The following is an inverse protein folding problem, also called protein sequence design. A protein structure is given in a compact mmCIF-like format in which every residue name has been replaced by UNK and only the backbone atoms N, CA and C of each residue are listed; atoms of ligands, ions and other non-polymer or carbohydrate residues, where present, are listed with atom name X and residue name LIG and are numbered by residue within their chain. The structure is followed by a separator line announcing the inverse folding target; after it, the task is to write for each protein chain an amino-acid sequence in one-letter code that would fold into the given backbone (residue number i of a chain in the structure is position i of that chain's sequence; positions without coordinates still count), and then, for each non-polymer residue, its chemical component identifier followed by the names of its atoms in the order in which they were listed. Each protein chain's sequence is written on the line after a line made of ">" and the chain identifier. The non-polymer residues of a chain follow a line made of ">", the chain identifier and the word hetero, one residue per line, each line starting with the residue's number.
data_IF_229457796672
#
_entry.id   IF_229457796672
#
_cell.length_a   1.000
_cell.length_b   1.000
_cell.length_c   1.000
_cell.angle_alpha   90.00
_cell.angle_beta   90.00
_cell.angle_gamma   90.00
#
_symmetry.space_group_name_H-M   'P 1'
#
loop_
_entity.id
_entity.type
_entity.pdbx_description
1 polymer ?
#
# COMPACT_ATOMS: atom_id res chain seq x y z
N UNK A 1 -4.31 -1.35 -0.42
CA UNK A 1 -3.26 -1.45 -1.66
C UNK A 1 -4.53 -1.27 -3.07
N UNK A 2 -3.94 -0.17 -3.93
CA UNK A 2 -4.92 0.09 -5.06
C UNK A 2 -3.92 -0.59 -6.13
N UNK A 3 -4.93 -1.18 -7.59
CA UNK A 3 -4.11 -1.59 -8.46
C UNK A 3 -5.50 -1.29 -9.81
N UNK A 4 -4.83 -1.22 -11.18
CA UNK A 4 -5.02 -0.99 -12.25
C UNK A 4 -6.11 -2.28 -12.75
N UNK A 5 -7.38 -2.30 -12.24
CA UNK A 5 -8.21 -3.28 -12.60
C UNK A 5 -8.43 -3.72 -13.71
N UNK A 6 -8.30 -2.67 -15.03
CA UNK A 6 -8.58 -3.19 -16.60
C UNK A 6 -7.37 -4.05 -16.84
N UNK A 7 -5.92 -3.24 -16.55
CA UNK A 7 -4.73 -4.32 -16.69
C UNK A 7 -4.54 -5.73 -16.41
N UNK A 8 -5.43 -6.00 -14.96
CA UNK A 8 -5.49 -7.10 -14.42
C UNK A 8 -6.37 -7.97 -15.19
N UNK A 9 -7.62 -7.43 -15.70
CA UNK A 9 -8.28 -7.90 -16.49
C UNK A 9 -7.98 -8.53 -17.74
N UNK A 10 -7.42 -7.50 -18.15
CA UNK A 10 -6.56 -7.80 -19.79
C UNK A 10 -5.68 -8.87 -20.17
N UNK A 11 -4.62 -8.59 -18.81
CA UNK A 11 -3.65 -10.05 -18.69
C UNK A 11 -4.14 -11.27 -18.01
N UNK A 12 -5.87 -11.15 -17.41
CA UNK A 12 -6.20 -12.49 -16.67
C UNK A 12 -5.11 -12.29 -15.59
N UNK A 13 -5.39 -11.49 -14.44
CA UNK A 13 -4.62 -11.86 -13.53
C UNK A 13 -5.51 -11.73 -12.17
N UNK A 14 -5.01 -12.86 -11.11
CA UNK A 14 -5.70 -12.41 -10.35
C UNK A 14 -5.61 -12.00 -8.98
N UNK A 15 -6.17 -11.60 -7.74
CA UNK A 15 -5.32 -10.97 -6.75
C UNK A 15 -4.81 -11.85 -5.80
N UNK A 16 -3.21 -11.16 -6.03
CA UNK A 16 -2.53 -11.96 -4.95
C UNK A 16 -3.00 -12.27 -3.36
N UNK A 17 -2.84 -13.26 -3.13
CA UNK A 17 -3.31 -13.85 -1.94
C UNK A 17 -2.71 -13.34 -0.49
N UNK A 18 -0.75 -13.57 -0.98
CA UNK A 18 0.60 -14.27 -0.56
C UNK A 18 1.37 -13.67 -1.28
N UNK A 19 2.50 -13.42 -0.28
CA UNK A 19 3.94 -12.76 -0.68
C UNK A 19 4.21 -13.13 -2.57
N UNK A 20 4.20 -14.68 -2.54
CA UNK A 20 4.75 -15.22 -3.52
C UNK A 20 4.14 -15.13 -4.75
N UNK A 21 2.67 -15.19 -4.52
CA UNK A 21 1.16 -14.38 -5.87
C UNK A 21 1.86 -12.75 -6.28
N UNK A 22 1.85 -12.14 -5.13
CA UNK A 22 1.98 -10.64 -5.39
C UNK A 22 3.00 -10.50 -6.05
N UNK A 23 4.40 -10.86 -5.53
CA UNK A 23 6.00 -11.34 -6.65
C UNK A 23 5.46 -11.70 -7.98
N UNK A 24 4.81 -12.84 -8.43
CA UNK A 24 4.36 -13.38 -9.46
C UNK A 24 3.40 -12.14 -10.43
N UNK A 25 2.65 -12.20 -10.07
CA UNK A 25 1.96 -10.51 -10.54
C UNK A 25 2.87 -9.79 -10.84
N UNK A 26 3.95 -8.99 -9.92
CA UNK A 26 4.56 -7.98 -10.35
C UNK A 26 5.75 -8.11 -11.60
N UNK A 27 5.77 -9.62 -11.56
CA UNK A 27 6.61 -10.36 -12.86
C UNK A 27 6.45 -9.78 -13.78
N UNK A 28 4.79 -10.79 -14.18
CA UNK A 28 4.17 -11.04 -15.60
C UNK A 28 3.79 -9.41 -15.61
N UNK A 29 3.39 -8.42 -14.80
CA UNK A 29 3.01 -7.10 -15.31
C UNK A 29 4.57 -6.63 -16.00
N UNK A 30 5.68 -6.60 -15.41
CA UNK A 30 6.80 -6.26 -15.88
C UNK A 30 7.14 -7.29 -17.19
N UNK A 31 6.34 -8.20 -17.14
CA UNK A 31 7.33 -9.05 -18.88
C UNK A 31 6.27 -8.58 -19.99
N UNK A 32 4.64 -7.93 -19.57
CA UNK A 32 3.84 -7.23 -20.50
C UNK A 32 4.26 -5.88 -20.65
N UNK A 33 4.61 -5.60 -19.95
CA UNK A 33 4.63 -3.52 -19.79
C UNK A 33 6.64 -3.75 -19.33
N UNK A 34 7.24 -3.99 -20.18
CA UNK A 34 9.50 -4.16 -20.19
C UNK A 34 9.27 -2.83 -19.72
N UNK A 35 9.26 -1.47 -20.00
CA UNK A 35 9.57 -0.17 -19.15
C UNK A 35 9.24 0.01 -18.35
N UNK A 36 7.48 -0.66 -17.85
CA UNK A 36 7.24 -0.12 -16.19
C UNK A 36 7.81 -0.34 -15.25
N UNK A 37 7.69 0.16 -14.11
CA UNK A 37 8.04 -0.29 -12.62
C UNK A 37 6.79 -0.78 -12.35
N UNK A 38 5.83 -1.51 -11.96
CA UNK A 38 5.17 -2.48 -11.75
C UNK A 38 4.44 -1.73 -10.30
N UNK A 39 5.14 -1.81 -9.27
CA UNK A 39 4.85 -1.03 -8.23
C UNK A 39 5.32 0.11 -8.23
N UNK A 40 5.03 1.31 -7.73
CA UNK A 40 5.18 2.69 -7.04
C UNK A 40 4.72 3.11 -5.73
N UNK A 41 5.14 3.21 -4.97
CA UNK A 41 4.91 4.34 -3.56
C UNK A 41 5.52 5.73 -3.92
N UNK A 42 4.63 6.89 -3.26
CA UNK A 42 5.19 7.90 -3.59
C UNK A 42 5.66 8.30 -1.85
N UNK A 43 6.86 9.60 -1.87
CA UNK A 43 7.14 9.91 -0.81
C UNK A 43 6.09 10.48 -0.19
N UNK A 44 5.86 10.18 1.07
CA UNK A 44 4.44 10.56 1.82
C UNK A 44 5.13 11.16 3.15
N UNK A 45 5.72 12.21 3.03
CA UNK A 45 5.75 12.81 4.81
C UNK A 45 7.12 12.29 5.17
N UNK A 46 7.66 12.23 4.19
CA UNK A 46 9.39 11.28 4.31
C UNK A 46 9.20 9.72 4.10
N UNK A 47 10.73 9.21 4.00
CA UNK A 47 10.60 7.62 3.56
C UNK A 47 9.97 6.80 4.67
N UNK A 48 10.14 7.03 5.67
CA UNK A 48 9.48 6.57 7.08
C UNK A 48 8.01 5.88 6.80
N UNK A 49 7.37 7.02 6.43
CA UNK A 49 6.14 6.71 6.41
C UNK A 49 5.25 5.11 5.19
N UNK A 50 6.43 5.23 4.54
CA UNK A 50 5.93 3.97 4.05
C UNK A 50 6.00 2.55 4.26
N UNK A 51 7.32 2.42 5.56
CA UNK A 51 7.34 1.55 6.43
C UNK A 51 6.03 1.27 7.41
N UNK A 52 5.80 2.31 7.83
CA UNK A 52 4.86 2.55 8.48
C UNK A 52 3.45 1.53 8.06
N UNK A 53 2.91 1.52 6.63
CA UNK A 53 1.77 0.77 6.17
C UNK A 53 2.27 0.00 5.87
N UNK A 54 3.71 -0.94 5.20
CA UNK A 54 3.85 -1.96 5.09
C UNK A 54 4.50 -3.01 5.79
N UNK A 55 5.05 -2.68 7.06
CA UNK A 55 5.13 -3.76 8.51
C UNK A 55 4.22 -4.32 8.84
N UNK A 56 3.48 -3.61 9.05
CA UNK A 56 2.03 -4.56 9.50
C UNK A 56 1.19 -6.02 8.98
N UNK A 57 1.64 -5.30 7.47
CA UNK A 57 1.25 -7.35 6.44
C UNK A 57 2.40 -8.16 6.47
N UNK A 58 3.54 -7.84 7.35
CA UNK A 58 4.62 -8.53 7.55
C UNK A 58 4.56 -8.97 8.96
N UNK A 59 3.58 -8.91 9.97
CA UNK A 59 3.52 -9.19 11.20
C UNK A 59 4.29 -8.33 12.12
N UNK A 60 4.73 -7.25 11.89
CA UNK A 60 6.07 -6.16 12.22
C UNK A 60 6.04 -5.16 12.80
N UNK A 61 5.92 -4.01 13.28
CA UNK A 61 5.68 -2.58 13.26
C UNK A 61 6.94 -1.67 12.80
N UNK A 62 6.90 -0.67 12.22
CA UNK A 62 8.06 0.44 12.25
C UNK A 62 6.66 1.72 12.09
N UNK A 63 6.21 2.13 13.37
CA UNK A 63 5.13 3.35 13.40
C UNK A 63 6.18 4.08 13.91
N UNK A 64 6.89 5.60 13.08
CA UNK A 64 7.39 6.68 14.03
C UNK A 64 5.99 7.53 14.31
N UNK A 65 5.38 7.45 15.24
CA UNK A 65 4.44 7.83 15.83
C UNK A 65 5.26 8.48 16.91
N UNK A 66 4.94 9.91 17.48
CA UNK A 66 5.42 10.38 18.82
C UNK A 66 4.67 9.43 20.56
N UNK A 67 4.11 8.95 20.00
CA UNK A 67 3.07 7.72 20.94
C UNK A 67 3.77 6.00 20.76
N UNK A 68 4.10 5.85 19.76
CA UNK A 68 4.38 4.22 19.24
C UNK A 68 5.77 4.15 18.73
N UNK A 69 6.83 4.49 19.20
CA UNK A 69 8.50 4.77 18.10
C UNK A 69 8.60 3.12 17.78
N UNK A 70 8.41 2.65 16.94
CA UNK A 70 8.43 1.06 16.52
C UNK A 70 8.48 0.40 16.97
N UNK A 71 7.70 0.05 18.32
CA UNK A 71 7.25 -0.72 19.21
C UNK A 71 5.61 -1.09 18.68
N UNK A 72 5.57 -2.37 18.73
CA UNK A 72 4.43 -3.42 18.70
C UNK A 72 4.27 -3.76 20.25
N UNK A 73 2.64 -3.86 20.51
CA UNK A 73 2.24 -5.03 21.21
C UNK A 73 1.34 -6.46 20.82
N UNK A 74 2.09 -7.18 21.41
CA UNK A 74 1.17 -8.73 21.38
C UNK A 74 0.21 -8.20 22.24
N UNK A 75 -1.12 -8.98 22.00
CA UNK A 75 -2.34 -8.89 22.83
C UNK A 75 -2.27 -9.81 23.21
N UNK A 76 -1.71 -11.33 22.58
CA UNK A 76 -1.82 -12.40 22.81
C UNK A 76 -0.59 -13.14 24.28
N UNK A 77 0.26 -12.52 23.84
CA UNK A 77 1.55 -12.38 24.46
C UNK A 77 1.54 -11.70 25.95
N UNK A 78 0.96 -10.76 25.68
CA UNK A 78 1.31 -9.46 26.70
C UNK A 78 2.89 -8.82 26.59
N UNK A 79 3.44 -9.24 25.67
CA UNK A 79 4.62 -8.40 25.71
C UNK A 79 5.31 -7.48 24.49
N UNK A 80 6.07 -6.50 24.55
CA UNK A 80 6.38 -5.00 23.59
C UNK A 80 7.64 -6.41 22.92
N UNK A 81 7.42 -5.65 21.37
CA UNK A 81 8.31 -6.02 20.45
C UNK A 81 8.96 -4.86 20.30
N UNK A 82 10.28 -4.19 19.41
CA UNK A 82 10.76 -3.38 18.84
C UNK A 82 10.69 -3.83 17.33
N UNK A 83 10.13 -3.66 16.48
CA UNK A 83 10.12 -3.86 15.38
C UNK A 83 10.81 -3.84 14.59
N UNK A 84 12.30 -2.71 14.21
CA UNK A 84 12.88 -2.68 13.32
C UNK A 84 14.15 -3.81 13.99
N UNK A 85 14.09 -4.49 14.92
CA UNK A 85 15.05 -5.70 15.29
C UNK A 85 14.57 -6.98 14.85
N UNK A 86 13.45 -7.17 14.39
CA UNK A 86 12.34 -8.24 14.11
C UNK A 86 12.57 -9.53 13.02
N UNK A 87 12.75 -10.59 12.60
CA UNK A 87 13.14 -11.26 12.22
C UNK A 87 12.10 -10.48 10.45
N UNK A 88 10.67 -10.58 10.91
CA UNK A 88 10.07 -9.93 9.68
C UNK A 88 10.05 -8.42 9.32
N UNK A 89 11.35 -7.66 9.97
CA UNK A 89 11.30 -6.73 9.17
C UNK A 89 12.26 -6.53 8.94
N UNK A 90 13.25 -7.41 8.69
CA UNK A 90 14.15 -7.77 7.61
C UNK A 90 14.10 -8.56 6.88
N UNK A 91 12.87 -9.78 6.58
CA UNK A 91 12.38 -10.20 5.26
C UNK A 91 11.51 -9.18 4.61
N UNK A 92 10.83 -8.10 5.26
CA UNK A 92 10.32 -7.00 4.20
C UNK A 92 10.86 -6.32 3.70
N UNK A 93 12.53 -5.99 4.41
CA UNK A 93 13.68 -5.33 3.72
C UNK A 93 13.99 -5.88 2.77
N UNK A 94 14.20 -7.27 2.65
CA UNK A 94 15.09 -8.32 1.88
C UNK A 94 14.51 -8.55 0.20
N UNK A 95 12.70 -8.53 0.68
CA UNK A 95 11.64 -8.76 -0.20
C UNK A 95 11.43 -7.48 -1.35
N UNK A 96 11.97 -5.93 -0.79
CA UNK A 96 11.72 -5.20 -0.75
C UNK A 96 13.06 -4.32 -1.96
N UNK A 97 13.89 -4.64 -1.32
CA UNK A 97 15.06 -4.55 -2.01
C UNK A 97 15.71 -6.11 -3.50
N UNK A 98 14.85 -7.23 -3.27
CA UNK A 98 14.89 -7.92 -4.07
C UNK A 98 13.47 -7.27 -5.55
N UNK A 99 12.48 -6.62 -5.06
CA UNK A 99 11.80 -5.55 -5.86
C UNK A 99 12.54 -5.01 -6.73
N UNK A 100 13.62 -3.75 -5.74
CA UNK A 100 14.27 -2.88 -6.75
C UNK A 100 15.04 -3.29 -7.44
N UNK A 101 15.89 -4.47 -6.84
CA UNK A 101 16.94 -5.17 -7.77
C UNK A 101 16.60 -5.85 -9.60
N UNK A 102 15.64 -6.15 -9.34
CA UNK A 102 14.96 -6.58 -10.75
C UNK A 102 13.87 -5.51 -11.13
N UNK A 103 14.25 -4.56 -11.18
CA UNK A 103 13.07 -3.34 -11.41
C UNK A 103 11.72 -3.41 -11.85
N UNK A 104 11.18 -3.96 -9.98
CA UNK A 104 9.43 -4.77 -9.87
C UNK A 104 9.02 -3.34 -9.30
N UNK A 105 10.01 -2.47 -8.52
CA UNK A 105 9.67 -1.63 -7.98
C UNK A 105 10.18 0.09 -8.53
N UNK A 106 9.39 0.91 -7.95
CA UNK A 106 9.87 2.64 -8.57
C UNK A 106 10.62 2.86 -8.08
N UNK A 107 12.36 3.41 -9.18
CA UNK A 107 13.59 3.23 -8.41
C UNK A 107 13.90 4.74 -7.39
N UNK A 108 13.03 5.86 -7.54
CA UNK A 108 12.80 6.36 -7.20
C UNK A 108 11.60 6.74 -6.18
N UNK A 109 11.48 5.66 -5.20
CA UNK A 109 10.29 5.60 -4.34
C UNK A 109 10.26 5.81 -3.29
N UNK A 110 11.38 6.36 -2.54
CA UNK A 110 11.85 7.11 -1.24
C UNK A 110 11.71 8.65 -1.95
N UNK A 111 11.76 9.20 -2.99
CA UNK A 111 11.88 10.51 -3.46
C UNK A 111 11.07 11.54 -4.47
N UNK A 112 10.55 10.68 -4.85
CA UNK A 112 9.26 10.89 -6.21
C UNK A 112 8.15 11.22 -5.01
N UNK A 113 7.72 12.58 -5.45
CA UNK A 113 6.31 13.62 -4.70
C UNK A 113 5.44 13.10 -5.11
N UNK A 114 3.99 13.55 -5.18
CA UNK A 114 2.82 13.21 -5.31
C UNK A 114 2.36 13.29 -6.50
N UNK A 115 2.74 13.94 -7.24
CA UNK A 115 2.30 14.74 -8.24
C UNK A 115 3.54 13.12 -9.68
N UNK A 116 4.29 13.54 -9.39
CA UNK A 116 5.47 12.04 -9.79
C UNK A 116 4.87 11.28 -10.00
N UNK A 117 4.93 10.39 -8.99
CA UNK A 117 3.96 9.72 -8.56
C UNK A 117 2.31 9.07 -8.77
N UNK A 118 1.01 10.38 -9.17
CA UNK A 118 0.48 10.28 -9.87
C UNK A 118 0.81 10.48 -11.46
N UNK A 119 1.35 11.04 -12.07
CA UNK A 119 2.11 10.81 -13.39
C UNK A 119 2.53 9.56 -13.78
N UNK A 120 3.10 8.59 -12.91
CA UNK A 120 4.24 7.21 -13.62
C UNK A 120 2.36 6.10 -13.46
N UNK A 121 1.61 6.39 -12.23
CA UNK A 121 0.55 5.63 -12.44
C UNK A 121 -0.60 6.03 -13.61
N UNK A 122 -0.72 7.04 -14.05
CA UNK A 122 -2.00 7.59 -15.26
C UNK A 122 -1.19 7.42 -16.67
N UNK A 123 0.54 7.47 -16.60
CA UNK A 123 0.49 6.98 -17.78
C UNK A 123 1.21 5.39 -18.23
N UNK A 124 0.82 4.69 -17.48
CA UNK A 124 0.97 2.97 -17.33
C UNK A 124 2.43 2.41 -17.19
N UNK A 125 2.88 3.53 -16.34
CA UNK A 125 4.61 2.98 -16.41
C UNK A 125 4.53 2.34 -14.49
N UNK A 126 3.23 2.46 -13.97
CA UNK A 126 3.25 1.63 -12.41
C UNK A 126 1.67 1.38 -12.73
N UNK A 127 1.40 -0.12 -11.83
CA UNK A 127 0.57 -0.85 -11.50
C UNK A 127 -0.16 -0.73 -10.51
N UNK A 128 0.45 -1.05 -9.80
CA UNK A 128 0.02 -0.92 -8.10
C UNK A 128 0.78 -0.04 -7.24
N UNK A 129 -0.09 0.02 -6.63
CA UNK A 129 0.47 1.31 -5.10
C UNK A 129 -0.80 1.05 -3.81
N UNK A 130 0.43 1.65 -2.47
CA UNK A 130 -0.21 1.58 -1.72
C UNK A 130 -0.30 3.02 -1.22
N UNK A 131 -2.34 3.25 -1.04
CA UNK A 131 -2.59 4.92 -0.50
C UNK A 131 -4.26 4.83 -0.38
N UNK A 132 -4.44 5.93 0.12
CA UNK A 132 -5.79 6.06 0.54
C UNK A 132 -6.90 5.61 -0.82
N UNK A 133 -7.93 5.35 -0.13
CA UNK A 133 -9.18 4.72 -1.14
C UNK A 133 -9.48 5.58 -1.86
N UNK A 134 -9.72 7.08 -1.57
CA UNK A 134 -9.77 8.47 -2.07
C UNK A 134 -9.21 8.08 -3.61
N UNK A 135 -7.92 7.95 -3.52
CA UNK A 135 -7.14 8.12 -4.77
C UNK A 135 -7.80 7.11 -5.94
N UNK A 136 -8.62 6.01 -5.63
CA UNK A 136 -9.78 5.36 -6.18
C UNK A 136 -10.18 6.32 -7.11
N UNK A 137 -11.30 6.99 -6.86
CA UNK A 137 -11.87 8.16 -7.52
C UNK A 137 -11.45 9.66 -7.98
N UNK A 138 -9.96 9.95 -7.76
CA UNK A 138 -9.09 10.58 -8.16
C UNK A 138 -8.60 9.85 -9.35
N UNK A 139 -8.17 8.51 -9.70
CA UNK A 139 -7.12 8.57 -10.66
C UNK A 139 -8.37 8.13 -12.11
N UNK A 140 -9.92 7.42 -11.54
CA UNK A 140 -10.83 7.09 -12.22
C UNK A 140 -11.57 8.19 -13.38
N UNK A 141 -11.87 9.59 -11.98
CA UNK A 141 -12.25 10.52 -12.77
C UNK A 141 -11.64 11.31 -13.47
N UNK A 142 -9.86 11.20 -13.13
CA UNK A 142 -8.87 12.23 -14.12
C UNK A 142 -8.74 11.43 -15.44
N UNK A 143 -8.45 10.02 -15.66
CA UNK A 143 -8.07 9.66 -16.20
C UNK A 143 -9.20 8.98 -17.57
N UNK A 144 -10.66 8.58 -17.23
CA UNK A 144 -11.64 8.40 -17.90
C UNK A 144 -12.31 9.22 -19.04
N UNK A 145 -11.94 10.66 -19.03
CA UNK A 145 -12.22 11.43 -19.93
C UNK A 145 -11.00 11.24 -21.06
N UNK A 146 -9.73 10.86 -20.89
CA UNK A 146 -9.04 10.20 -22.54
C UNK A 146 -8.81 8.86 -22.53
N UNK A 147 -9.31 7.79 -21.45
CA UNK A 147 -9.13 6.54 -21.44
C UNK A 147 -10.11 6.33 -20.39
N UNK A 148 -11.60 5.41 -21.45
CA UNK A 148 -12.84 5.06 -20.76
C UNK A 148 -12.62 4.08 -20.03
N UNK A 149 -11.11 2.88 -20.26
CA UNK A 149 -11.23 1.25 -19.85
C UNK A 149 -10.35 1.61 -18.79
N UNK A 150 -9.96 3.10 -18.18
CA UNK A 150 -9.45 3.12 -17.00
C UNK A 150 -9.51 3.05 -16.29
N UNK A 151 -9.51 1.58 -15.09
CA UNK A 151 -10.27 1.24 -13.74
C UNK A 151 -8.86 1.01 -12.63
N UNK A 152 -8.91 2.01 -11.95
CA UNK A 152 -8.10 2.03 -10.81
C UNK A 152 -9.54 1.21 -9.62
N UNK A 153 -9.19 0.13 -8.87
CA UNK A 153 -9.99 -0.48 -7.71
C UNK A 153 -8.82 -1.04 -6.74
N UNK A 154 -9.54 -1.45 -5.40
CA UNK A 154 -9.15 -1.74 -4.72
C UNK A 154 -9.11 -3.33 -4.30
N UNK A 155 -7.66 -3.30 -4.15
CA UNK A 155 -7.29 -5.22 -3.32
C UNK A 155 -7.17 -5.41 -2.09
N UNK A 156 -7.60 -6.69 -1.37
CA UNK A 156 -7.26 -6.93 0.01
C UNK A 156 -5.85 -6.98 0.30
N UNK A 157 -5.59 -6.48 1.38
CA UNK A 157 -3.89 -7.26 1.39
C UNK A 157 -3.49 -8.02 1.42
N UNK A 158 -2.21 -8.50 0.82
CA UNK A 158 -1.87 -9.82 0.76
C UNK A 158 -0.56 -10.35 1.73
N UNK A 159 -1.08 -11.92 2.47
CA UNK A 159 -0.63 -11.98 3.45
C UNK A 159 1.40 -12.26 3.05
N UNK A 160 2.06 -11.52 4.07
CA UNK A 160 3.46 -11.58 3.29
C UNK A 160 4.11 -11.93 3.91
N UNK A 161 3.69 -12.39 5.58
CA UNK A 161 4.59 -12.92 7.13
C UNK A 161 4.23 -14.10 6.67
N UNK A 162 5.01 -15.01 7.28
CA UNK A 162 5.20 -16.25 7.90
C UNK A 162 4.03 -16.53 8.29
N UNK A 163 2.97 -15.71 9.09
CA UNK A 163 1.81 -15.73 9.87
C UNK A 163 1.13 -16.12 9.10
N UNK A 164 0.93 -15.34 7.98
CA UNK A 164 -0.46 -15.02 6.96
C UNK A 164 -1.32 -13.45 7.65
N UNK A 165 -0.55 -12.83 8.21
CA UNK A 165 -1.01 -11.20 8.73
C UNK A 165 -1.72 -10.55 7.71
N UNK A 166 -2.28 -10.21 7.37
CA UNK A 166 -3.10 -9.19 6.32
C UNK A 166 -3.96 -7.88 7.41
N UNK A 167 -2.89 -7.79 8.57
CA UNK A 167 -4.00 -7.09 9.35
C UNK A 167 -3.09 -5.62 9.47
N UNK A 168 -3.50 -4.75 9.12
CA UNK A 168 -2.92 -2.89 9.88
C UNK A 168 -3.84 -3.18 11.57
N UNK A 169 -2.50 -2.41 12.19
CA UNK A 169 -3.00 -2.66 13.39
C UNK A 169 -4.16 -1.04 13.57
N UNK A 170 -5.01 -1.05 13.89
CA UNK A 170 -5.48 -0.17 14.59
C UNK A 170 -5.16 0.74 15.61
N UNK A 171 -5.46 1.66 15.64
CA UNK A 171 -5.47 2.67 16.89
C UNK A 171 -6.27 2.15 17.91
N UNK A 172 -6.51 1.78 18.79
CA UNK A 172 -7.74 1.97 19.82
C UNK A 172 -7.99 3.67 20.00
N UNK A 173 -7.15 4.56 20.08
CA UNK A 173 -7.57 6.09 20.45
C UNK A 173 -7.94 6.23 18.87
N UNK A 174 -9.57 6.55 19.01
CA UNK A 174 -10.46 7.89 17.28
C UNK A 174 -9.66 8.82 18.01
N UNK A 175 -8.71 9.33 16.69
CA UNK A 175 -8.08 10.81 16.28
C UNK A 175 -9.19 11.27 15.84
N UNK A 176 -10.09 11.25 15.05
CA UNK A 176 -10.61 11.91 14.15
C UNK A 176 -12.52 11.23 14.63
N UNK A 177 -13.26 11.72 14.39
CA UNK A 177 -14.49 11.16 14.49
C UNK A 177 -15.93 12.68 14.09
N UNK A 178 -16.95 12.39 13.26
CA UNK A 178 -18.00 13.29 12.97
C UNK A 178 -18.51 13.25 14.51
N UNK A 179 -18.98 14.81 14.71
CA UNK A 179 -19.67 14.77 15.89
C UNK A 179 -21.27 16.19 15.01
N UNK A 180 -21.91 15.43 15.81
CA UNK A 180 -23.35 16.38 15.25
C UNK A 180 -23.70 17.27 16.40
N UNK A 181 -23.74 18.40 16.15
CA UNK A 181 -23.99 19.76 17.27
C UNK A 181 -25.67 19.27 17.43
N UNK A 182 -25.50 19.44 19.02
CA UNK A 182 -26.94 19.28 20.02
C UNK A 182 -27.98 20.09 19.39
N UNK A 183 -27.70 21.34 18.60
CA UNK A 183 -28.29 21.78 18.55
C UNK A 183 -29.10 22.22 17.05
N UNK A 184 -28.38 21.15 15.99
CA UNK A 184 -29.17 20.36 14.61
C UNK A 184 -30.56 20.53 14.86
N UNK A 185 -31.23 20.76 13.97
CA UNK A 185 -32.77 20.07 13.43
C UNK A 185 -32.72 19.28 12.60
N UNK A 186 -31.74 18.64 12.11
CA UNK A 186 -31.71 17.75 10.89
C UNK A 186 -31.00 16.18 11.16
N UNK A 187 -31.50 15.75 12.21
CA UNK A 187 -30.89 14.75 13.12
C UNK A 187 -31.42 13.40 11.74
N UNK A 188 -32.67 13.54 11.00
CA UNK A 188 -33.04 12.39 10.66
C UNK A 188 -33.01 12.24 8.51
N UNK A 189 -31.99 13.78 8.49
CA UNK A 189 -31.34 13.24 7.20
C UNK A 189 -30.04 12.99 6.96
#
# INVERSE_FOLDING_TARGET
>A
WLYRADVFEELGLEIPTNKDEFYNVLVKLKEAYPNSYPLAFRSFAGTMNQMNMLAPVWGTSFMDTEDNRFFGYDYDSGEWSFGPTSPEFKEMLEFYNKLYKEGLLLPNFLTIDTKGWQDVIANGDSFITLDYLSRIDFFNNSMRPSDPDFTMAYMAPAAFGSEGQAMFPNSAKAMMGFVVSSQTKKLDD
#
